data_IF_076641706783
#
_entry.id   IF_076641706783
#
_cell.length_a   1.000
_cell.length_b   1.000
_cell.length_c   1.000
_cell.angle_alpha   90.00
_cell.angle_beta   90.00
_cell.angle_gamma   90.00
#
_symmetry.space_group_name_H-M   'P 1'
#
loop_
_entity.id
_entity.type
_entity.pdbx_description
1 polymer ?
#
# COMPACT_ATOMS: atom_id res chain seq x y z
N UNK A 1 -16.03 66.49 -29.16
CA UNK A 1 -17.20 66.59 -28.43
C UNK A 1 -17.81 64.80 -28.10
N UNK A 2 -17.24 64.08 -27.25
CA UNK A 2 -17.65 62.52 -26.94
C UNK A 2 -17.33 62.29 -25.31
N UNK A 3 -17.90 63.12 -24.54
CA UNK A 3 -18.09 63.06 -23.04
C UNK A 3 -19.38 62.89 -22.98
N UNK A 4 -19.95 61.42 -22.42
CA UNK A 4 -21.22 61.01 -21.49
C UNK A 4 -21.77 59.99 -22.14
N UNK A 5 -21.96 58.74 -20.77
CA UNK A 5 -23.03 57.93 -20.76
C UNK A 5 -22.26 56.44 -20.72
N UNK A 6 -21.87 56.62 -20.07
CA UNK A 6 -21.89 54.70 -19.52
C UNK A 6 -21.55 54.74 -17.85
N UNK A 7 -22.11 55.58 -16.73
CA UNK A 7 -22.33 55.10 -15.29
C UNK A 7 -22.76 53.70 -15.55
N UNK A 8 -23.15 52.93 -14.75
CA UNK A 8 -24.00 51.90 -14.24
C UNK A 8 -24.07 50.88 -14.78
N UNK A 9 -22.70 49.71 -14.76
CA UNK A 9 -23.35 48.48 -14.33
C UNK A 9 -22.08 48.12 -13.65
N UNK A 10 -22.07 48.20 -12.43
CA UNK A 10 -21.82 47.76 -11.18
C UNK A 10 -22.30 46.94 -10.46
N UNK A 11 -22.79 45.44 -11.49
CA UNK A 11 -23.20 44.22 -10.99
C UNK A 11 -22.33 43.96 -10.03
N UNK A 12 -22.78 44.44 -8.94
CA UNK A 12 -22.68 43.71 -7.99
C UNK A 12 -22.86 42.03 -7.84
N UNK A 13 -22.10 40.89 -8.34
CA UNK A 13 -22.61 39.61 -8.22
C UNK A 13 -22.39 39.37 -6.40
N UNK A 14 -23.82 39.49 -6.46
CA UNK A 14 -24.39 38.81 -5.00
C UNK A 14 -23.78 37.51 -4.82
N UNK A 15 -22.68 37.14 -3.91
CA UNK A 15 -22.46 35.73 -3.91
C UNK A 15 -23.66 35.15 -3.39
N UNK A 16 -24.18 34.14 -4.58
CA UNK A 16 -25.52 33.48 -3.81
C UNK A 16 -24.91 32.00 -2.94
N UNK A 17 -25.68 32.52 -1.98
CA UNK A 17 -25.52 31.45 -0.63
C UNK A 17 -25.81 29.77 -1.28
N UNK A 18 -24.98 29.13 -1.95
CA UNK A 18 -25.01 27.95 -2.18
C UNK A 18 -25.41 27.24 -1.41
N UNK A 19 -27.03 27.07 -0.96
CA UNK A 19 -27.25 26.06 -0.28
C UNK A 19 -27.34 24.68 -0.73
N UNK A 20 -26.23 24.08 0.41
CA UNK A 20 -26.06 22.40 0.00
C UNK A 20 -27.01 22.01 0.59
N UNK A 21 -28.12 21.09 0.05
CA UNK A 21 -28.39 20.19 0.37
C UNK A 21 -27.72 19.09 0.95
N UNK A 22 -28.06 18.77 2.45
CA UNK A 22 -27.67 17.19 2.92
C UNK A 22 -26.82 16.34 2.39
N UNK A 23 -27.81 16.03 1.11
CA UNK A 23 -27.27 14.50 0.50
C UNK A 23 -25.74 15.37 -0.75
N UNK A 24 -26.31 16.18 -0.86
CA UNK A 24 -25.17 17.01 -1.89
C UNK A 24 -23.86 17.45 -1.07
N UNK A 25 -23.57 17.59 0.17
CA UNK A 25 -22.48 17.41 1.35
C UNK A 25 -22.20 15.96 1.46
N UNK A 26 -23.38 14.93 1.63
CA UNK A 26 -23.01 13.87 1.91
C UNK A 26 -22.23 13.24 0.43
N UNK A 27 -22.82 13.16 -0.78
CA UNK A 27 -22.14 12.91 -1.84
C UNK A 27 -20.76 13.79 -2.22
N UNK A 28 -20.57 14.33 -1.77
CA UNK A 28 -19.43 14.95 -1.68
C UNK A 28 -18.23 14.94 -1.08
N UNK A 29 -18.89 14.35 -0.03
CA UNK A 29 -17.70 13.66 1.02
C UNK A 29 -17.19 12.66 0.85
N UNK A 30 -18.28 11.54 0.13
CA UNK A 30 -18.19 10.01 -0.34
C UNK A 30 -17.47 10.15 -1.32
N UNK A 31 -16.88 11.19 -2.20
CA UNK A 31 -16.11 11.20 -3.01
C UNK A 31 -15.17 11.29 -2.90
N UNK A 32 -14.75 12.00 -1.83
CA UNK A 32 -13.31 12.57 -1.40
C UNK A 32 -12.56 11.57 -1.00
N UNK A 33 -13.51 10.79 0.44
CA UNK A 33 -12.89 9.46 0.99
C UNK A 33 -12.74 8.26 0.21
N UNK A 34 -13.61 8.01 -0.93
CA UNK A 34 -13.38 7.26 -1.73
C UNK A 34 -12.14 6.99 -2.83
N UNK A 35 -11.72 8.25 -3.41
CA UNK A 35 -10.81 8.88 -4.29
C UNK A 35 -9.16 8.51 -3.02
N UNK A 36 -9.25 8.68 -1.75
CA UNK A 36 -8.29 8.18 -0.59
C UNK A 36 -8.38 7.07 -0.37
N UNK A 37 -9.03 6.20 -0.50
CA UNK A 37 -9.25 5.23 -0.24
C UNK A 37 -8.50 4.06 -1.27
N UNK A 38 -9.13 4.21 -2.15
CA UNK A 38 -8.87 3.20 -3.67
C UNK A 38 -7.45 3.26 -3.81
N UNK A 39 -6.37 4.60 -3.70
CA UNK A 39 -5.07 4.04 -3.52
C UNK A 39 -4.26 3.55 -2.77
N UNK A 40 -4.70 3.82 -1.41
CA UNK A 40 -4.04 3.09 -0.30
C UNK A 40 -4.71 1.19 -0.40
N UNK A 41 -6.21 1.23 -0.87
CA UNK A 41 -6.20 0.02 -1.13
C UNK A 41 -5.57 -0.84 -2.40
N UNK A 42 -5.18 -0.36 -2.81
CA UNK A 42 -3.69 -0.42 -3.93
C UNK A 42 -2.96 -1.16 -3.93
N UNK A 43 -1.63 -0.40 -2.65
CA UNK A 43 -0.68 -0.63 -2.41
C UNK A 43 -1.16 -2.16 -0.78
N UNK A 44 -1.60 -1.93 -0.28
CA UNK A 44 -2.32 -2.87 0.25
C UNK A 44 -2.36 -4.20 -0.39
N UNK A 45 -3.06 -4.68 -1.15
CA UNK A 45 -3.75 -5.36 -2.09
C UNK A 45 -2.09 -6.07 -2.44
N UNK A 46 -1.39 -5.26 -3.03
CA UNK A 46 -0.09 -5.74 -4.01
C UNK A 46 0.68 -6.29 -2.26
N UNK A 47 0.50 -5.40 -1.66
CA UNK A 47 1.45 -6.14 -0.07
C UNK A 47 0.91 -7.32 0.10
N UNK A 48 -0.58 -7.92 0.68
CA UNK A 48 -1.00 -8.32 1.09
C UNK A 48 -1.16 -9.90 0.25
N UNK A 49 -0.97 -9.73 -1.48
CA UNK A 49 -1.16 -10.83 -2.24
C UNK A 49 0.57 -11.57 -2.25
N UNK A 50 1.40 -10.51 -2.31
CA UNK A 50 3.15 -10.98 -2.51
C UNK A 50 3.05 -11.55 -1.09
N UNK A 51 2.78 -10.89 0.20
CA UNK A 51 3.02 -11.94 1.56
C UNK A 51 2.45 -13.23 1.37
N UNK A 52 0.50 -13.05 0.84
CA UNK A 52 0.18 -14.37 0.83
C UNK A 52 0.79 -15.59 0.16
N UNK A 53 1.39 -15.05 -0.99
CA UNK A 53 2.28 -16.05 -1.84
C UNK A 53 3.24 -16.73 -1.21
N UNK A 54 4.69 -15.70 -0.38
CA UNK A 54 5.48 -15.86 0.68
C UNK A 54 4.79 -16.94 1.83
N UNK A 55 3.88 -16.37 2.19
CA UNK A 55 3.65 -16.81 3.51
C UNK A 55 3.05 -18.95 3.08
N UNK A 56 2.59 -18.66 2.42
CA UNK A 56 1.43 -19.80 1.49
C UNK A 56 2.94 -21.02 1.36
N UNK A 57 4.00 -20.22 0.46
CA UNK A 57 5.45 -21.47 0.45
C UNK A 57 6.00 -21.64 1.19
N UNK A 58 6.48 -20.43 2.75
CA UNK A 58 7.15 -20.94 3.57
C UNK A 58 6.62 -22.09 4.52
N UNK A 59 5.45 -21.96 4.91
CA UNK A 59 4.47 -22.84 5.38
C UNK A 59 4.39 -23.97 5.07
N UNK A 60 4.44 -23.56 3.71
CA UNK A 60 4.74 -25.37 2.82
C UNK A 60 5.71 -26.12 3.03
N UNK A 61 6.85 -24.92 3.44
CA UNK A 61 7.99 -25.66 3.15
C UNK A 61 8.12 -26.15 4.78
N UNK A 62 7.38 -25.87 5.60
CA UNK A 62 7.16 -26.36 7.09
C UNK A 62 6.79 -27.37 7.15
N UNK A 63 5.32 -27.55 6.39
CA UNK A 63 4.63 -28.76 6.93
C UNK A 63 5.37 -30.23 6.31
N UNK A 64 6.00 -29.92 4.97
CA UNK A 64 7.06 -30.68 4.32
C UNK A 64 8.02 -31.12 5.19
N UNK A 65 8.46 -30.06 5.65
CA UNK A 65 9.97 -30.59 6.54
C UNK A 65 9.71 -31.52 7.68
N UNK A 66 8.54 -30.96 8.23
CA UNK A 66 7.98 -32.24 9.76
C UNK A 66 7.34 -33.04 8.93
N UNK A 67 6.63 -33.23 8.07
CA UNK A 67 5.86 -34.48 7.65
C UNK A 67 7.56 -35.84 6.89
N UNK A 68 8.32 -35.22 6.62
CA UNK A 68 9.16 -35.98 5.92
C UNK A 68 10.09 -36.44 7.63
N UNK A 69 10.69 -35.90 8.30
CA UNK A 69 10.78 -36.01 9.45
C UNK A 69 10.32 -37.10 10.16
N UNK A 70 8.89 -37.00 10.07
CA UNK A 70 8.08 -38.53 10.93
C UNK A 70 7.76 -39.70 9.97
N UNK A 71 7.88 -39.50 8.45
CA UNK A 71 7.55 -40.53 7.73
C UNK A 71 9.28 -40.90 6.33
N UNK A 72 10.56 -40.44 7.02
CA UNK A 72 11.77 -40.31 6.34
C UNK A 72 11.51 -40.32 4.97
N UNK A 73 10.78 -39.13 4.47
CA UNK A 73 10.69 -38.77 2.87
C UNK A 73 11.36 -37.86 2.73
N UNK A 74 12.07 -37.84 1.31
CA UNK A 74 13.15 -36.42 1.09
C UNK A 74 12.52 -35.42 0.35
N UNK A 75 11.37 -35.25 0.64
CA UNK A 75 10.54 -33.87 -0.63
C UNK A 75 11.16 -33.00 -0.07
N UNK A 76 12.36 -32.27 -0.54
CA UNK A 76 13.06 -30.33 -0.66
C UNK A 76 12.29 -29.46 -1.39
N UNK A 77 12.25 -28.64 -0.72
CA UNK A 77 11.67 -27.22 -1.83
C UNK A 77 12.55 -27.77 -3.59
N UNK A 78 12.15 -27.94 -4.10
CA UNK A 78 12.78 -27.43 -5.64
C UNK A 78 13.16 -26.38 -5.91
N UNK A 79 14.36 -26.25 -6.88
CA UNK A 79 14.78 -25.15 -6.74
C UNK A 79 14.30 -23.89 -7.66
N UNK A 80 13.21 -24.42 -8.42
CA UNK A 80 11.86 -23.67 -9.19
C UNK A 80 11.22 -22.49 -8.02
N UNK A 81 10.67 -22.64 -6.92
CA UNK A 81 10.02 -22.40 -5.48
C UNK A 81 10.59 -21.47 -5.06
N UNK A 82 12.02 -21.88 -5.41
CA UNK A 82 12.81 -19.61 -4.60
C UNK A 82 12.74 -18.84 -6.14
N UNK A 83 13.05 -19.39 -6.86
CA UNK A 83 13.08 -18.45 -8.83
C UNK A 83 11.38 -18.07 -8.40
N UNK A 84 10.18 -18.13 -8.66
CA UNK A 84 8.96 -18.09 -8.51
C UNK A 84 9.04 -16.97 -7.16
N UNK A 85 9.05 -17.25 -5.90
CA UNK A 85 9.10 -16.02 -4.99
C UNK A 85 10.34 -15.33 -5.62
N UNK A 86 11.13 -15.41 -5.31
CA UNK A 86 12.17 -14.13 -6.38
C UNK A 86 11.61 -13.21 -7.32
N UNK A 87 10.88 -13.67 -8.00
CA UNK A 87 10.24 -12.88 -9.37
C UNK A 87 8.62 -12.29 -8.68
N UNK A 88 7.83 -12.89 -7.61
CA UNK A 88 6.21 -12.65 -7.00
C UNK A 88 7.12 -11.40 -6.05
N UNK A 89 8.30 -11.74 -5.33
CA UNK A 89 8.59 -10.31 -4.57
C UNK A 89 9.15 -8.87 -5.60
N UNK A 90 9.54 -9.59 -6.42
CA UNK A 90 10.15 -8.09 -7.67
C UNK A 90 8.79 -7.35 -7.95
N UNK A 91 7.98 -8.40 -8.39
CA UNK A 91 6.60 -7.75 -8.76
C UNK A 91 5.92 -7.11 -8.01
N UNK A 92 6.04 -7.23 -6.39
CA UNK A 92 5.44 -6.72 -5.44
C UNK A 92 6.06 -5.12 -5.51
N UNK A 93 7.16 -5.16 -5.17
CA UNK A 93 7.91 -4.00 -4.74
C UNK A 93 7.67 -3.11 -6.19
N UNK A 94 7.58 -3.57 -7.37
CA UNK A 94 7.49 -2.86 -8.80
C UNK A 94 5.99 -2.00 -8.18
N UNK A 95 5.06 -3.06 -8.34
CA UNK A 95 3.68 -2.19 -7.94
C UNK A 95 3.85 -1.69 -6.94
N UNK A 96 4.04 -1.64 -5.68
CA UNK A 96 4.22 -0.78 -4.89
C UNK A 96 4.76 0.71 -4.70
N UNK A 97 5.77 0.75 -5.76
CA UNK A 97 6.41 1.78 -6.34
C UNK A 97 5.70 2.74 -6.85
N UNK A 98 5.03 2.21 -8.08
CA UNK A 98 4.05 2.79 -8.91
C UNK A 98 3.28 2.85 -8.20
N UNK A 99 2.16 2.50 -7.35
CA UNK A 99 1.26 2.87 -6.39
C UNK A 99 1.84 4.18 -5.71
N UNK A 100 2.34 4.19 -5.29
CA UNK A 100 3.15 5.38 -4.66
C UNK A 100 3.26 5.90 -5.57
N UNK A 101 4.28 6.67 -6.79
CA UNK A 101 4.40 7.47 -7.28
C UNK A 101 3.36 8.25 -7.66
N UNK A 102 1.82 7.76 -8.09
CA UNK A 102 0.76 7.81 -8.18
C UNK A 102 0.43 8.75 -6.94
N UNK A 103 0.84 8.17 -5.94
CA UNK A 103 -0.58 8.89 -4.83
C UNK A 103 0.40 10.27 -4.70
N UNK A 104 2.11 10.94 -5.00
CA UNK A 104 2.58 11.51 -4.97
C UNK A 104 2.25 12.94 -5.95
N UNK A 105 1.89 12.17 -6.99
CA UNK A 105 1.22 13.04 -8.13
C UNK A 105 0.07 13.75 -7.52
N UNK A 106 -1.14 13.27 -7.07
CA UNK A 106 -2.44 13.60 -6.72
C UNK A 106 -2.13 14.19 -5.14
N UNK A 107 -1.14 14.13 -4.74
CA UNK A 107 -0.77 15.21 -3.17
C UNK A 107 0.19 16.66 -3.68
N UNK A 108 -0.04 16.46 -4.98
CA UNK A 108 1.56 17.37 -5.47
C UNK A 108 1.51 18.76 -5.11
N UNK A 109 0.07 19.52 -5.17
CA UNK A 109 -0.23 21.11 -4.38
C UNK A 109 -0.07 20.94 -2.87
N UNK A 110 -0.57 19.99 -2.11
CA UNK A 110 -0.39 19.58 -0.78
C UNK A 110 0.81 19.95 0.00
N UNK A 111 1.52 18.85 -1.01
CA UNK A 111 2.99 18.81 -1.07
C UNK A 111 3.87 20.21 -0.81
N UNK A 112 3.11 20.91 -1.78
CA UNK A 112 4.03 22.38 -2.07
C UNK A 112 3.76 23.30 -0.91
N UNK A 113 2.24 23.35 -0.77
CA UNK A 113 2.01 24.17 0.25
C UNK A 113 2.51 23.90 1.62
N UNK A 114 2.97 22.53 1.62
CA UNK A 114 3.13 22.60 2.97
C UNK A 114 4.68 22.72 2.91
N UNK A 115 5.53 22.70 2.10
CA UNK A 115 6.94 23.14 1.99
C UNK A 115 6.99 25.03 2.18
N UNK A 116 6.31 25.46 1.39
CA UNK A 116 5.63 27.19 1.14
C UNK A 116 6.04 27.42 3.06
N UNK A 117 5.08 26.64 4.08
CA UNK A 117 4.81 27.21 5.42
C UNK A 117 6.56 26.45 5.65
N UNK A 118 7.34 26.40 5.16
CA UNK A 118 8.65 26.01 6.14
C UNK A 118 8.69 24.31 6.57
N UNK A 119 7.69 23.22 5.47
CA UNK A 119 8.48 21.86 5.99
C UNK A 119 9.98 21.51 5.11
N UNK A 120 10.96 21.04 6.11
CA UNK A 120 11.91 20.41 5.40
C UNK A 120 11.63 19.19 5.02
N UNK A 121 12.23 18.90 3.39
CA UNK A 121 12.28 17.84 2.95
C UNK A 121 12.39 15.92 3.57
N UNK A 122 12.96 16.23 5.04
CA UNK A 122 12.78 14.97 5.60
C UNK A 122 11.46 15.26 6.36
N UNK A 123 10.65 15.97 6.25
CA UNK A 123 9.40 15.99 7.37
C UNK A 123 8.30 14.91 5.96
N UNK A 124 8.34 15.88 4.47
CA UNK A 124 7.58 14.65 3.85
C UNK A 124 8.33 13.50 3.22
N UNK A 125 9.59 12.94 3.65
CA UNK A 125 10.18 11.70 3.39
C UNK A 125 9.69 11.02 4.76
N UNK A 126 9.68 11.70 5.81
CA UNK A 126 8.76 11.00 6.98
C UNK A 126 7.37 10.26 6.68
N UNK A 127 6.98 11.15 6.10
CA UNK A 127 5.47 10.82 6.33
C UNK A 127 4.72 9.87 5.23
N UNK A 128 5.78 10.10 3.97
CA UNK A 128 5.37 9.11 3.41
C UNK A 128 6.01 7.15 3.68
N UNK A 129 6.94 7.36 4.24
CA UNK A 129 7.99 6.19 5.11
C UNK A 129 6.90 5.75 6.01
N UNK A 130 5.94 6.23 7.02
CA UNK A 130 5.18 6.33 8.15
C UNK A 130 4.01 5.96 7.38
N UNK A 131 3.69 6.30 6.51
CA UNK A 131 2.55 5.46 5.66
C UNK A 131 2.53 4.09 5.10
N UNK A 132 4.12 4.12 4.24
CA UNK A 132 4.07 2.59 3.98
C UNK A 132 4.12 1.75 4.96
N UNK A 133 5.05 2.21 6.28
CA UNK A 133 4.96 1.13 7.30
C UNK A 133 3.83 0.69 8.01
N UNK A 134 2.56 1.37 7.95
CA UNK A 134 1.25 1.46 8.35
C UNK A 134 0.59 0.53 7.58
N UNK A 135 0.47 0.65 6.25
CA UNK A 135 -0.05 -0.33 4.78
C UNK A 135 0.89 -1.84 4.79
N UNK A 136 2.26 -1.52 5.16
CA UNK A 136 2.83 -3.03 5.68
C UNK A 136 2.81 -3.79 6.30
N UNK A 137 2.37 -3.37 7.76
CA UNK A 137 2.03 -4.00 8.79
C UNK A 137 0.06 -4.46 8.35
N UNK A 138 -0.40 -3.73 8.28
CA UNK A 138 -1.73 -3.86 7.96
C UNK A 138 -1.89 -5.23 6.63
N UNK A 139 -1.34 -4.98 5.51
CA UNK A 139 -1.12 -5.57 4.51
C UNK A 139 -0.19 -7.11 4.68
N UNK A 140 0.36 -6.43 5.16
CA UNK A 140 1.48 -7.86 5.81
C UNK A 140 1.09 -9.07 6.77
N UNK A 141 0.40 -8.66 7.84
CA UNK A 141 -0.59 -9.57 8.44
C UNK A 141 -1.64 -9.78 8.04
N UNK A 142 -3.05 -9.35 7.43
CA UNK A 142 -3.67 -9.73 6.34
C UNK A 142 -3.08 -10.52 5.13
N UNK A 143 -1.78 -10.46 4.61
CA UNK A 143 -1.22 -11.34 3.79
C UNK A 143 -0.65 -12.95 4.44
N UNK A 144 -0.23 -12.67 5.52
CA UNK A 144 -0.23 -13.93 6.41
C UNK A 144 -1.25 -14.54 6.62
N UNK A 145 -2.30 -14.01 7.06
CA UNK A 145 -3.69 -14.98 7.60
C UNK A 145 -4.08 -15.72 6.57
N UNK A 146 -4.37 -14.91 5.02
CA UNK A 146 -4.67 -15.30 3.61
C UNK A 146 -3.86 -16.23 3.50
N UNK A 147 -2.44 -16.15 3.32
CA UNK A 147 -1.18 -17.54 3.23
C UNK A 147 -1.42 -18.52 4.04
N UNK A 148 -1.82 -18.13 5.39
CA UNK A 148 -1.99 -19.26 6.32
C UNK A 148 -3.21 -20.14 6.07
N UNK A 149 -4.30 -19.68 5.38
CA UNK A 149 -5.32 -20.37 5.41
C UNK A 149 -5.17 -20.87 3.78
N UNK A 150 -4.95 -20.45 2.97
CA UNK A 150 -3.97 -21.46 1.92
C UNK A 150 -3.56 -22.80 1.67
N UNK A 151 -2.15 -22.45 2.86
CA UNK A 151 -1.79 -23.50 3.12
C UNK A 151 -2.32 -24.63 3.68
N UNK A 152 -2.79 -24.22 4.76
CA UNK A 152 -3.69 -25.03 5.27
C UNK A 152 -4.62 -25.65 4.79
N UNK A 153 -5.16 -25.20 3.19
CA UNK A 153 -6.34 -25.70 2.50
C UNK A 153 -5.39 -27.11 1.78
N UNK A 154 -4.12 -26.36 0.90
CA UNK A 154 -3.41 -27.14 0.09
C UNK A 154 -3.05 -28.24 0.78
N UNK A 155 -2.76 -28.15 1.74
CA UNK A 155 -2.04 -29.31 2.61
C UNK A 155 -3.02 -30.67 3.35
N UNK A 156 -4.09 -30.08 3.52
CA UNK A 156 -5.09 -30.58 4.30
C UNK A 156 -5.82 -31.91 2.69
N UNK A 157 -5.50 -31.31 1.30
CA UNK A 157 -5.93 -31.95 0.12
C UNK A 157 -4.48 -32.93 -0.32
N UNK A 158 -3.49 -32.81 0.74
CA UNK A 158 -2.02 -33.56 -0.62
C UNK A 158 -2.03 -34.23 0.73
N UNK A 159 -1.48 -33.76 1.67
CA UNK A 159 -0.55 -34.80 3.00
C UNK A 159 -2.03 -35.39 3.54
N UNK A 160 -2.94 -34.49 4.10
CA UNK A 160 -4.36 -34.77 5.46
C UNK A 160 -3.76 -33.70 6.57
N UNK A 161 -5.16 -33.33 7.18
CA UNK A 161 -4.98 -33.14 8.54
C UNK A 161 -4.52 -32.96 9.47
N UNK A 162 -3.92 -34.24 10.13
CA UNK A 162 -3.04 -34.33 10.82
C UNK A 162 -1.69 -33.91 11.08
N UNK A 163 -0.91 -33.51 10.07
CA UNK A 163 0.17 -32.49 9.62
C UNK A 163 -0.31 -31.25 10.39
N UNK A 164 -1.48 -30.61 10.14
CA UNK A 164 -1.43 -29.45 10.60
C UNK A 164 -1.73 -29.30 12.02
N UNK A 165 -2.20 -30.41 12.53
CA UNK A 165 -2.73 -30.36 13.95
C UNK A 165 -1.40 -30.30 14.62
N UNK A 166 -0.10 -31.31 14.10
CA UNK A 166 1.14 -31.56 14.67
C UNK A 166 2.53 -30.60 14.78
N UNK A 167 1.56 -29.30 14.01
CA UNK A 167 2.58 -28.04 13.56
C UNK A 167 2.43 -27.17 15.02
N UNK A 168 3.89 -27.12 15.39
CA UNK A 168 4.09 -26.36 16.80
C UNK A 168 3.69 -25.01 16.68
N UNK A 169 3.13 -24.48 17.55
CA UNK A 169 2.24 -22.96 17.49
C UNK A 169 3.59 -21.74 17.05
N UNK A 170 4.88 -22.12 17.78
CA UNK A 170 6.03 -21.70 17.51
C UNK A 170 6.79 -21.41 16.58
N UNK A 171 6.39 -22.48 15.34
CA UNK A 171 7.06 -21.89 14.15
C UNK A 171 5.85 -21.22 13.07
N UNK A 172 4.39 -21.19 13.64
CA UNK A 172 3.61 -20.18 13.33
C UNK A 172 3.73 -18.93 13.54
N UNK A 173 4.32 -18.75 15.22
CA UNK A 173 4.85 -17.51 15.39
C UNK A 173 5.94 -16.51 14.70
N UNK A 174 6.98 -17.89 14.65
CA UNK A 174 8.25 -17.26 14.21
C UNK A 174 8.18 -16.64 12.37
N UNK A 175 7.16 -17.64 11.82
CA UNK A 175 7.30 -17.17 10.55
C UNK A 175 6.30 -15.62 10.42
N UNK A 176 5.39 -15.80 11.08
CA UNK A 176 4.62 -14.22 11.73
C UNK A 176 5.56 -13.44 11.37
N UNK A 177 6.44 -13.28 12.48
CA UNK A 177 7.35 -12.63 12.40
C UNK A 177 8.25 -12.09 11.55
N UNK A 178 8.73 -13.20 10.64
CA UNK A 178 9.64 -13.08 9.60
C UNK A 178 8.58 -12.76 8.58
N UNK A 179 7.79 -13.12 8.12
CA UNK A 179 6.46 -11.86 7.20
C UNK A 179 6.50 -10.74 7.39
N UNK A 180 6.08 -10.23 8.73
CA UNK A 180 5.83 -8.74 8.69
C UNK A 180 7.47 -7.79 8.89
N UNK A 181 8.15 -8.64 9.07
CA UNK A 181 9.59 -7.86 8.93
C UNK A 181 9.99 -7.80 7.32
N UNK A 182 9.93 -9.14 6.86
CA UNK A 182 9.79 -9.11 5.00
C UNK A 182 8.64 -7.89 4.88
N UNK A 183 7.23 -7.70 5.15
CA UNK A 183 6.28 -6.88 5.02
C UNK A 183 6.69 -5.46 4.81
N UNK A 184 7.78 -4.65 5.92
CA UNK A 184 8.03 -3.51 6.53
C UNK A 184 9.49 -3.68 5.62
N UNK A 185 10.21 -4.19 4.84
CA UNK A 185 11.45 -4.27 4.39
C UNK A 185 11.07 -3.68 2.97
N UNK A 186 10.05 -4.75 2.24
CA UNK A 186 9.74 -4.54 1.22
C UNK A 186 8.67 -3.19 0.55
N UNK A 187 7.93 -3.00 1.68
CA UNK A 187 7.37 -1.86 1.31
C UNK A 187 8.01 -0.87 1.53
N UNK A 188 9.28 -0.03 2.68
CA UNK A 188 10.16 1.00 2.95
C UNK A 188 11.32 0.61 1.89
N UNK A 189 11.57 -0.31 1.22
CA UNK A 189 12.21 -0.60 -0.11
C UNK A 189 11.65 0.24 -1.46
N UNK A 190 10.69 -0.30 -1.38
CA UNK A 190 9.74 0.64 -2.44
C UNK A 190 9.51 1.60 -2.55
N UNK A 191 9.02 1.89 -1.19
CA UNK A 191 8.59 3.17 -0.93
C UNK A 191 9.79 4.74 -0.87
N UNK A 192 11.14 3.92 -1.21
CA UNK A 192 12.25 5.20 -0.61
C UNK A 192 12.20 5.70 -1.79
N UNK A 193 12.42 5.58 -3.07
CA UNK A 193 12.62 6.11 -4.30
C UNK A 193 11.21 7.20 -4.48
N UNK A 194 10.07 7.07 -4.84
CA UNK A 194 9.01 7.90 -4.76
C UNK A 194 9.01 8.78 -3.58
N UNK A 195 9.03 8.12 -1.94
CA UNK A 195 9.23 9.35 -1.58
C UNK A 195 10.18 10.26 -1.23
N UNK A 196 11.84 9.91 -1.58
CA UNK A 196 12.17 10.95 -1.98
C UNK A 196 11.72 11.72 -3.27
N UNK A 197 11.98 11.72 -4.41
CA UNK A 197 10.94 12.57 -5.56
C UNK A 197 10.27 13.06 -4.44
N UNK A 198 9.18 12.72 -4.13
CA UNK A 198 8.11 14.02 -3.16
C UNK A 198 8.56 14.95 -2.46
N UNK A 199 9.61 14.16 -1.85
CA UNK A 199 10.73 15.17 -0.79
C UNK A 199 11.42 16.44 -1.81
N UNK A 200 11.61 16.22 -2.84
CA UNK A 200 12.64 17.07 -3.57
C UNK A 200 12.03 17.87 -4.37
N UNK A 201 10.34 17.79 -4.23
CA UNK A 201 9.75 18.75 -5.56
C UNK A 201 9.96 20.09 -5.28
N UNK A 202 10.13 20.86 -6.35
CA UNK A 202 9.96 22.44 -6.11
C UNK A 202 8.65 22.97 -5.36
N UNK A 203 8.38 24.06 -4.29
CA UNK A 203 7.04 24.82 -3.91
C UNK A 203 6.54 25.23 -4.95
N UNK A 204 7.49 26.39 -6.44
CA UNK A 204 6.96 27.04 -7.08
C UNK A 204 6.67 26.32 -8.32
N UNK A 205 7.13 25.05 -8.70
CA UNK A 205 6.47 24.12 -9.41
C UNK A 205 4.82 23.92 -9.25
N UNK A 206 4.85 23.36 -7.62
CA UNK A 206 3.79 22.76 -7.30
C UNK A 206 2.73 24.10 -7.36
N UNK A 207 2.86 24.99 -7.21
CA UNK A 207 1.67 26.19 -6.54
C UNK A 207 1.12 26.37 -8.86
N UNK A 208 2.67 26.44 -9.28
CA UNK A 208 2.33 26.86 -11.22
C UNK A 208 1.44 25.72 -11.87
N UNK A 209 1.12 24.40 -10.67
CA UNK A 209 0.43 23.43 -12.12
C UNK A 209 -1.26 23.83 -11.38
N UNK A 210 -1.14 24.69 -12.68
CA UNK A 210 -2.75 25.17 -12.93
C UNK A 210 -2.32 25.54 -14.24
N UNK A 211 -3.07 24.13 -15.13
CA UNK A 211 -3.67 24.41 -16.33
C UNK A 211 -4.43 23.40 -16.95
#
# INVERSE_FOLDING_TARGET
MWRRRRGEVEEKREVGRITFSLIDAFRLGYDNVKRRFNRAALSMAAITLGIAFFSTLSLMDTFFRIYTQAEGGGLRMESYQYWLLLVSLVVCVVSITNSMLIAVYERYREIGTMKCLGALDQHVLKLFLVESIILALLGGSLGYGIGLVASIISVTFTLGFNIVLKTPPTSLLALLGETILLSVALSTVATMYPAYRAAKLDPVEALRYEV
#
